data_IF_963784246865
#
_entry.id   IF_963784246865
#
_cell.length_a   1.000
_cell.length_b   1.000
_cell.length_c   1.000
_cell.angle_alpha   90.00
_cell.angle_beta   90.00
_cell.angle_gamma   90.00
#
_symmetry.space_group_name_H-M   'P 1'
#
loop_
_entity.id
_entity.type
_entity.pdbx_description
1 polymer ?
#
# COMPACT_ATOMS: atom_id res chain seq x y z
N UNK A 1 32.01 66.59 22.52
CA UNK A 1 30.83 66.22 22.80
C UNK A 1 30.56 64.78 21.68
N UNK A 2 31.32 64.84 20.77
CA UNK A 2 31.07 63.82 19.89
C UNK A 2 31.42 62.55 19.95
N UNK A 3 32.65 62.13 20.45
CA UNK A 3 33.34 61.12 21.38
C UNK A 3 32.26 60.09 21.82
N UNK A 4 31.26 61.01 23.22
CA UNK A 4 30.64 60.01 24.01
C UNK A 4 29.10 59.83 22.66
N UNK A 5 28.61 60.33 21.89
CA UNK A 5 27.74 60.01 21.15
C UNK A 5 28.22 59.24 20.28
N UNK A 6 29.60 59.10 20.14
CA UNK A 6 29.90 57.60 18.94
C UNK A 6 29.98 56.36 19.73
N UNK A 7 30.60 56.83 21.23
CA UNK A 7 30.23 55.57 22.32
C UNK A 7 29.33 55.23 22.69
N UNK A 8 27.91 55.93 22.37
CA UNK A 8 26.73 55.31 22.74
C UNK A 8 25.65 54.92 21.55
N UNK A 9 26.14 55.31 19.84
CA UNK A 9 25.59 54.91 19.01
C UNK A 9 26.24 53.49 18.55
N UNK A 10 27.75 53.04 18.76
CA UNK A 10 28.16 51.62 18.93
C UNK A 10 27.37 50.84 19.61
N UNK A 11 27.00 51.42 21.29
CA UNK A 11 26.38 50.49 22.44
C UNK A 11 25.24 49.97 21.91
N UNK A 12 24.37 50.79 21.38
CA UNK A 12 23.07 50.86 20.73
C UNK A 12 23.22 50.01 19.57
N UNK A 13 24.21 49.91 18.78
CA UNK A 13 23.93 48.62 17.46
C UNK A 13 24.46 47.38 18.23
N UNK A 14 25.16 47.37 18.94
CA UNK A 14 25.68 45.71 19.52
C UNK A 14 24.59 45.34 20.51
N UNK A 15 23.66 46.46 21.19
CA UNK A 15 22.72 45.76 21.85
C UNK A 15 21.52 45.23 20.69
N UNK A 16 21.07 46.16 19.74
CA UNK A 16 20.15 45.48 18.61
C UNK A 16 20.97 44.62 17.61
N UNK A 17 22.12 44.59 17.55
CA UNK A 17 22.77 42.96 16.87
C UNK A 17 22.68 42.22 17.90
N UNK A 18 23.20 41.78 18.99
CA UNK A 18 22.42 40.71 19.85
C UNK A 18 21.28 40.55 19.93
N UNK A 19 20.62 41.45 20.20
CA UNK A 19 18.53 40.84 19.95
C UNK A 19 18.31 40.57 19.37
N UNK A 20 18.62 40.79 17.98
CA UNK A 20 18.38 40.00 16.44
C UNK A 20 19.12 38.42 16.24
N UNK A 21 20.42 38.29 17.10
CA UNK A 21 20.78 37.03 17.22
C UNK A 21 20.22 36.20 18.05
N UNK A 22 19.40 36.84 19.55
CA UNK A 22 19.01 35.85 20.17
C UNK A 22 17.60 35.52 19.62
N UNK A 23 17.02 36.55 19.05
CA UNK A 23 15.40 36.42 18.64
C UNK A 23 15.34 35.22 17.40
N UNK A 24 16.47 35.23 16.22
CA UNK A 24 16.66 34.65 15.53
C UNK A 24 16.75 32.85 15.96
N UNK A 25 18.15 32.90 17.16
CA UNK A 25 18.19 31.49 17.96
C UNK A 25 17.22 30.93 18.28
N UNK A 26 16.25 32.11 19.32
CA UNK A 26 15.05 31.51 19.85
C UNK A 26 13.95 30.95 19.24
N UNK A 27 13.68 31.63 17.81
CA UNK A 27 12.58 30.92 16.67
C UNK A 27 13.34 29.61 16.20
N UNK A 28 14.43 29.81 16.09
CA UNK A 28 15.04 28.13 15.35
C UNK A 28 14.89 27.27 16.54
N UNK A 29 15.19 27.31 17.73
CA UNK A 29 14.87 26.40 18.77
C UNK A 29 13.45 26.01 18.65
N UNK A 30 12.40 26.86 18.65
CA UNK A 30 10.84 26.71 18.84
C UNK A 30 10.83 25.98 17.13
N UNK A 31 10.86 25.91 16.45
CA UNK A 31 11.35 25.15 14.81
C UNK A 31 11.66 23.67 15.50
N UNK A 32 13.01 23.84 15.43
CA UNK A 32 13.28 22.37 16.19
C UNK A 32 12.55 21.56 17.22
N UNK A 33 11.81 22.14 17.91
CA UNK A 33 10.82 21.44 19.17
C UNK A 33 9.80 20.80 18.59
N UNK A 34 9.01 22.05 17.65
CA UNK A 34 8.02 21.82 16.87
C UNK A 34 8.26 19.99 16.31
N UNK A 35 9.72 20.17 15.04
CA UNK A 35 9.52 19.44 14.25
C UNK A 35 10.08 18.00 14.94
N UNK A 36 10.67 17.54 16.18
CA UNK A 36 10.73 17.09 17.42
C UNK A 36 9.59 16.30 18.15
N UNK A 37 8.49 17.37 17.66
CA UNK A 37 7.37 16.63 18.55
C UNK A 37 6.62 16.35 17.36
N UNK A 38 6.66 16.57 16.29
CA UNK A 38 5.81 15.81 15.21
C UNK A 38 6.53 14.40 14.74
N UNK A 39 8.01 14.57 14.82
CA UNK A 39 8.35 13.10 14.98
C UNK A 39 7.94 12.08 15.67
N UNK A 40 7.74 12.68 17.28
CA UNK A 40 7.11 11.67 17.82
C UNK A 40 6.26 11.37 17.89
N UNK A 41 5.38 11.72 17.49
CA UNK A 41 3.59 11.56 16.72
C UNK A 41 3.57 10.82 15.77
N UNK A 42 4.17 11.43 15.14
CA UNK A 42 4.82 10.58 13.88
C UNK A 42 4.89 8.88 14.16
N UNK A 43 5.95 8.92 15.11
CA UNK A 43 6.44 7.40 15.39
C UNK A 43 5.37 6.80 16.33
N UNK A 44 4.46 6.99 17.28
CA UNK A 44 3.16 7.00 17.82
C UNK A 44 2.47 6.31 16.54
N UNK A 45 2.09 7.26 15.79
CA UNK A 45 1.08 6.61 14.70
C UNK A 45 1.77 5.37 14.06
N UNK A 46 3.08 5.55 13.67
CA UNK A 46 3.71 4.38 13.31
C UNK A 46 3.48 2.80 14.05
N UNK A 47 3.78 3.01 15.28
CA UNK A 47 3.49 1.82 15.88
C UNK A 47 2.07 1.24 16.04
N UNK A 48 1.38 2.07 15.95
CA UNK A 48 0.10 1.66 16.17
C UNK A 48 -0.53 1.45 14.88
N UNK A 49 -0.12 1.60 13.59
CA UNK A 49 -0.31 1.17 12.63
C UNK A 49 0.34 -0.38 12.14
N UNK A 50 1.51 -0.09 12.75
CA UNK A 50 2.86 -1.71 12.89
C UNK A 50 1.61 -2.35 13.85
N UNK A 51 1.19 -2.69 15.05
CA UNK A 51 0.04 -3.36 15.96
C UNK A 51 -0.94 -3.80 14.74
N UNK A 52 -1.85 -2.62 14.38
CA UNK A 52 -2.67 -2.90 13.95
C UNK A 52 -2.72 -4.07 12.64
N UNK A 53 -1.44 -3.40 11.54
CA UNK A 53 -1.08 -4.90 10.84
C UNK A 53 -0.39 -6.03 11.41
N UNK A 54 -0.44 -6.06 12.31
CA UNK A 54 0.34 -7.58 13.24
C UNK A 54 -1.02 -8.74 13.27
N UNK A 55 -1.68 -7.71 14.09
CA UNK A 55 -2.91 -8.23 14.55
C UNK A 55 -4.00 -8.91 13.04
N UNK A 56 -4.17 -7.96 12.10
CA UNK A 56 -4.83 -8.14 11.03
C UNK A 56 -4.51 -9.55 10.49
N UNK A 57 -2.74 -9.53 10.18
CA UNK A 57 -1.97 -10.72 9.96
C UNK A 57 -2.56 -12.25 10.69
N UNK A 58 -2.39 -11.88 11.89
CA UNK A 58 -2.66 -12.92 12.77
C UNK A 58 -4.05 -13.16 12.65
N UNK A 59 -5.09 -12.39 12.22
CA UNK A 59 -6.52 -12.66 11.96
C UNK A 59 -6.73 -13.50 11.06
N UNK A 60 -5.99 -12.79 9.96
CA UNK A 60 -5.72 -13.92 8.42
C UNK A 60 -4.87 -15.13 8.78
N UNK A 61 -4.28 -15.50 9.08
CA UNK A 61 -3.85 -16.88 9.69
C UNK A 61 -4.59 -17.55 10.51
N UNK A 62 -5.54 -16.89 11.35
CA UNK A 62 -6.59 -17.79 11.87
C UNK A 62 -7.55 -18.34 10.92
N UNK A 63 -8.18 -17.08 10.56
CA UNK A 63 -9.19 -17.32 8.70
C UNK A 63 -9.02 -18.24 7.89
N UNK A 64 -7.38 -18.46 7.59
CA UNK A 64 -7.11 -19.11 6.75
C UNK A 64 -6.99 -20.79 7.47
N UNK A 65 -6.40 -20.69 8.72
CA UNK A 65 -6.33 -22.17 9.42
C UNK A 65 -7.94 -22.65 9.70
N UNK A 66 -8.42 -21.94 9.96
CA UNK A 66 -10.13 -22.26 9.99
C UNK A 66 -10.78 -23.36 8.41
N UNK A 67 -10.38 -22.26 7.73
CA UNK A 67 -11.00 -22.25 6.18
C UNK A 67 -9.79 -23.70 6.01
N UNK A 68 -8.77 -23.88 6.03
CA UNK A 68 -7.94 -25.43 5.77
C UNK A 68 -8.67 -26.55 6.78
N UNK A 69 -9.10 -26.11 7.89
CA UNK A 69 -9.74 -27.13 8.67
C UNK A 69 -11.11 -27.79 8.26
N UNK A 70 -11.88 -26.55 8.07
CA UNK A 70 -13.00 -26.75 6.74
C UNK A 70 -12.93 -27.47 5.36
N UNK A 71 -12.17 -27.20 4.90
CA UNK A 71 -11.60 -27.94 3.49
C UNK A 71 -11.31 -29.04 3.76
N UNK A 72 -10.44 -29.36 5.03
CA UNK A 72 -10.81 -31.36 5.55
C UNK A 72 -11.13 -32.04 5.97
N UNK A 73 -12.56 -31.33 6.47
CA UNK A 73 -13.92 -32.00 6.86
C UNK A 73 -14.69 -32.06 5.87
N UNK A 74 -14.63 -31.13 4.87
CA UNK A 74 -15.28 -31.49 3.75
C UNK A 74 -15.14 -32.68 2.74
N UNK A 75 -13.82 -32.78 2.56
CA UNK A 75 -12.64 -33.30 1.85
C UNK A 75 -12.89 -35.15 2.37
N UNK A 76 -13.74 -35.06 3.34
CA UNK A 76 -13.60 -36.56 4.34
C UNK A 76 -15.45 -36.58 4.37
N UNK A 77 -16.11 -35.56 3.87
CA UNK A 77 -17.60 -35.92 3.16
C UNK A 77 -18.22 -36.00 1.87
N UNK A 78 -16.74 -35.92 0.67
CA UNK A 78 -16.87 -36.49 -0.94
C UNK A 78 -16.19 -37.32 -1.06
N UNK A 79 -16.20 -38.03 -0.62
CA UNK A 79 -15.79 -39.02 -0.97
C UNK A 79 -17.14 -40.51 -1.38
N UNK A 80 -18.44 -40.10 -1.23
CA UNK A 80 -19.23 -40.19 -2.05
C UNK A 80 -20.05 -39.53 -3.25
N UNK A 81 -19.87 -40.04 -4.31
CA UNK A 81 -20.61 -39.14 -5.03
C UNK A 81 -20.08 -38.08 -5.82
N UNK A 82 -19.63 -37.75 -7.09
CA UNK A 82 -19.84 -37.01 -7.86
C UNK A 82 -19.53 -38.26 -9.15
N UNK A 83 -20.40 -38.16 -9.90
CA UNK A 83 -19.91 -39.39 -11.51
C UNK A 83 -20.39 -37.78 -12.13
N UNK A 84 -19.51 -37.32 -13.29
CA UNK A 84 -19.76 -37.04 -14.60
C UNK A 84 -20.31 -35.74 -14.67
N UNK A 85 -19.31 -34.39 -14.96
CA UNK A 85 -20.21 -33.34 -15.61
C UNK A 85 -18.93 -32.58 -16.49
N UNK A 86 -19.52 -31.94 -16.85
CA UNK A 86 -18.61 -31.10 -18.36
C UNK A 86 -18.21 -29.95 -18.27
N UNK A 87 -16.43 -30.15 -18.64
CA UNK A 87 -15.70 -28.85 -18.56
C UNK A 87 -15.93 -28.02 -19.55
N UNK A 88 -16.98 -26.53 -19.43
CA UNK A 88 -17.04 -25.38 -19.81
C UNK A 88 -16.82 -24.07 -19.54
N UNK A 89 -16.46 -23.96 -17.85
CA UNK A 89 -15.67 -22.82 -17.80
C UNK A 89 -14.66 -22.37 -18.11
N UNK A 90 -13.68 -23.33 -18.50
CA UNK A 90 -12.35 -23.07 -18.44
C UNK A 90 -12.17 -21.99 -19.80
N UNK A 91 -13.14 -22.23 -21.09
CA UNK A 91 -12.89 -21.91 -22.90
C UNK A 91 -13.26 -20.11 -22.31
N UNK A 92 -13.84 -19.82 -21.58
CA UNK A 92 -14.24 -18.34 -21.17
C UNK A 92 -13.42 -17.62 -20.94
N UNK A 93 -12.53 -18.30 -20.22
CA UNK A 93 -11.24 -17.60 -19.10
C UNK A 93 -10.47 -17.44 -19.96
N UNK A 94 -9.95 -18.24 -20.91
CA UNK A 94 -8.97 -18.58 -21.65
C UNK A 94 -8.57 -17.59 -22.78
N UNK A 95 -10.04 -17.67 -23.14
CA UNK A 95 -10.10 -16.23 -24.25
C UNK A 95 -10.35 -15.21 -24.13
N UNK A 96 -10.41 -14.83 -22.62
CA UNK A 96 -10.43 -13.30 -22.00
C UNK A 96 -8.91 -13.19 -21.76
N UNK A 97 -8.38 -14.53 -21.25
CA UNK A 97 -6.63 -14.35 -20.80
C UNK A 97 -6.17 -14.04 -22.43
N UNK A 98 -6.17 -14.29 -23.34
CA UNK A 98 -5.77 -14.22 -25.21
C UNK A 98 -5.89 -12.59 -25.08
N UNK A 99 -7.04 -12.47 -25.13
CA UNK A 99 -7.52 -10.55 -25.47
C UNK A 99 -6.76 -10.20 -24.99
N UNK A 100 -6.25 -9.92 -23.34
CA UNK A 100 -5.60 -9.25 -22.67
C UNK A 100 -3.69 -8.78 -23.17
N UNK A 101 -3.58 -9.92 -23.83
CA UNK A 101 -2.38 -10.57 -24.68
C UNK A 101 -2.42 -9.72 -26.06
N UNK A 102 -3.57 -9.80 -26.43
CA UNK A 102 -3.65 -9.37 -28.07
C UNK A 102 -3.96 -7.52 -27.68
N UNK A 103 -4.75 -6.91 -27.09
CA UNK A 103 -4.85 -5.79 -27.07
C UNK A 103 -3.01 -5.02 -26.00
N UNK A 104 -2.17 -5.67 -25.96
CA UNK A 104 -1.15 -5.51 -24.96
C UNK A 104 -1.31 -5.22 -23.82
N UNK A 105 -2.71 -5.63 -23.50
CA UNK A 105 -2.90 -4.35 -21.95
C UNK A 105 -1.98 -5.14 -20.97
N UNK A 106 -1.67 -6.32 -20.97
CA UNK A 106 -0.43 -7.19 -20.54
C UNK A 106 0.32 -7.89 -20.97
N UNK A 107 1.90 -8.32 -20.80
CA UNK A 107 2.30 -9.67 -21.33
C UNK A 107 2.17 -10.65 -21.16
N UNK A 108 3.38 -11.34 -21.68
CA UNK A 108 2.58 -13.10 -21.29
C UNK A 108 3.46 -13.23 -20.20
N UNK A 109 4.82 -12.46 -19.43
CA UNK A 109 5.10 -12.98 -18.38
C UNK A 109 4.76 -12.01 -17.01
N UNK A 110 3.61 -11.53 -17.23
CA UNK A 110 2.53 -10.72 -16.17
C UNK A 110 1.60 -11.82 -16.07
N UNK A 111 0.90 -12.34 -17.48
CA UNK A 111 -0.10 -13.27 -16.62
C UNK A 111 0.64 -14.35 -16.40
N UNK A 112 1.75 -15.14 -16.70
CA UNK A 112 1.95 -16.20 -15.99
C UNK A 112 2.36 -16.14 -14.20
N UNK A 113 2.61 -14.80 -14.18
CA UNK A 113 2.92 -14.30 -12.64
C UNK A 113 1.36 -13.83 -11.94
N UNK A 114 0.54 -13.17 -12.47
CA UNK A 114 -0.72 -13.41 -12.09
C UNK A 114 -1.14 -14.70 -11.96
N UNK A 115 -1.10 -15.73 -12.77
CA UNK A 115 -1.83 -17.01 -12.91
C UNK A 115 -1.03 -17.80 -11.30
N UNK A 116 0.51 -17.29 -11.40
CA UNK A 116 1.29 -18.07 -9.98
C UNK A 116 0.63 -17.45 -9.07
N UNK A 117 0.38 -16.04 -8.57
CA UNK A 117 0.35 -15.34 -7.72
C UNK A 117 -1.22 -15.65 -6.80
N UNK A 118 -2.44 -16.00 -8.10
CA UNK A 118 -3.40 -16.81 -7.67
C UNK A 118 -3.27 -17.58 -7.03
N UNK A 119 -2.79 -18.94 -7.62
CA UNK A 119 -2.26 -20.39 -7.21
C UNK A 119 -1.74 -20.64 -5.77
N UNK A 120 -0.73 -19.42 -5.56
CA UNK A 120 0.24 -19.48 -4.27
C UNK A 120 -0.80 -19.09 -3.51
N UNK A 121 -1.93 -18.08 -3.57
CA UNK A 121 -2.44 -16.84 -2.39
C UNK A 121 -3.87 -17.12 -2.19
N UNK A 122 -4.32 -18.37 -3.23
CA UNK A 122 -6.30 -18.76 -3.39
C UNK A 122 -6.44 -17.86 -3.35
N UNK A 123 -6.05 -16.34 -4.63
CA UNK A 123 -6.61 -15.26 -4.23
C UNK A 123 -8.01 -15.52 -4.81
N UNK A 124 -9.19 -14.85 -4.26
CA UNK A 124 -11.10 -15.31 -4.15
C UNK A 124 -11.37 -14.34 -5.61
N UNK A 125 -10.96 -13.79 -5.92
CA UNK A 125 -10.22 -12.45 -7.64
C UNK A 125 -9.97 -13.58 -8.56
N UNK A 126 -11.35 -12.97 -9.93
CA UNK A 126 -10.67 -13.18 -10.99
C UNK A 126 -9.55 -12.58 -11.65
N UNK A 127 -8.97 -13.25 -12.59
CA UNK A 127 -7.57 -12.44 -13.92
C UNK A 127 -7.68 -11.24 -14.03
N UNK A 128 -8.68 -10.75 -14.32
CA UNK A 128 -9.40 -9.36 -14.54
C UNK A 128 -8.87 -8.24 -13.08
N UNK A 129 -9.01 -8.90 -12.38
CA UNK A 129 -9.42 -8.20 -10.87
C UNK A 129 -8.19 -8.09 -10.39
N UNK A 130 -7.63 -9.77 -10.70
CA UNK A 130 -5.77 -9.70 -9.86
C UNK A 130 -4.81 -8.70 -10.92
N UNK A 131 -5.21 -8.63 -12.09
CA UNK A 131 -4.21 -8.03 -12.74
C UNK A 131 -4.47 -6.61 -12.50
N UNK A 132 -5.42 -5.70 -12.16
CA UNK A 132 -5.35 -4.53 -12.01
C UNK A 132 -4.63 -4.52 -10.55
N UNK A 133 -5.24 -5.90 -9.36
CA UNK A 133 -4.96 -5.40 -8.02
C UNK A 133 -3.54 -5.72 -7.71
N UNK A 134 -2.24 -6.22 -8.84
CA UNK A 134 -1.50 -5.87 -9.20
C UNK A 134 -0.67 -4.99 -9.71
N UNK A 135 -1.26 -3.96 -10.38
CA UNK A 135 -0.91 -3.12 -10.88
C UNK A 135 -0.74 -3.01 -12.22
N UNK A 136 -0.81 -4.21 -13.17
CA UNK A 136 -0.41 -4.83 -14.47
C UNK A 136 -1.13 -3.98 -15.62
N UNK A 137 -2.19 -3.49 -14.90
CA UNK A 137 -3.34 -2.64 -15.84
C UNK A 137 -4.21 -1.83 -15.31
N UNK A 138 -4.58 -0.97 -15.83
CA UNK A 138 -5.60 -0.14 -15.24
C UNK A 138 -6.77 -0.61 -15.09
N UNK A 139 -7.94 -0.06 -14.34
CA UNK A 139 -9.39 -0.56 -14.43
C UNK A 139 -10.38 -0.70 -15.58
N UNK A 140 -9.93 0.49 -16.23
CA UNK A 140 -10.38 1.52 -17.54
C UNK A 140 -9.98 0.87 -18.75
N UNK A 141 -8.59 0.23 -18.84
CA UNK A 141 -7.81 -1.08 -20.05
C UNK A 141 -8.40 -2.43 -19.58
N UNK A 142 -9.06 -3.21 -18.50
CA UNK A 142 -9.65 -4.25 -18.02
C UNK A 142 -10.97 -4.17 -18.60
N UNK A 143 -11.66 -3.10 -17.88
CA UNK A 143 -13.22 -3.43 -18.50
C UNK A 143 -13.42 -2.75 -19.91
N UNK A 144 -12.19 -2.32 -20.68
CA UNK A 144 -12.60 -2.65 -22.41
C UNK A 144 -12.15 -3.91 -22.73
N UNK A 145 -11.60 -4.54 -22.32
CA UNK A 145 -11.95 -5.99 -22.69
C UNK A 145 -12.68 -6.72 -21.97
N UNK A 146 -12.94 -6.27 -21.34
CA UNK A 146 -14.19 -7.26 -20.10
C UNK A 146 -15.50 -6.91 -21.14
N UNK A 147 -15.99 -5.65 -21.73
CA UNK A 147 -16.97 -5.13 -22.32
C UNK A 147 -16.85 -6.39 -23.78
N UNK A 148 -15.96 -6.87 -24.44
CA UNK A 148 -16.21 -7.50 -25.49
C UNK A 148 -16.72 -9.13 -25.62
N UNK A 149 -16.97 -9.34 -24.19
CA UNK A 149 -16.66 -10.65 -23.86
C UNK A 149 -18.64 -10.89 -23.13
N UNK A 150 -19.17 -9.33 -22.52
CA UNK A 150 -20.42 -9.20 -21.43
C UNK A 150 -21.66 -9.25 -22.79
#
# INVERSE_FOLDING_TARGET
MDLLVLGFCGLMFVCLVAGCNFFATAKLKEEIYSLKQSRRTLTEDMNELKAALISKREEKKLIMSKLRMAKHESNTQEKFSFDAGTDKSNVASDMFEQELLNQKVITPRELERVKKYRRSTSCPYDVAETVVMLGYATQSEVDRVKAKFA
#
